data_IF_970432419191
#
_entry.id   IF_970432419191
#
_cell.length_a   1.000
_cell.length_b   1.000
_cell.length_c   1.000
_cell.angle_alpha   90.00
_cell.angle_beta   90.00
_cell.angle_gamma   90.00
#
_symmetry.space_group_name_H-M   'P 1'
#
loop_
_entity.id
_entity.type
_entity.pdbx_description
1 polymer ?
#
# COMPACT_ATOMS: atom_id res chain seq x y z
N UNK A 1 -3.39 14.00 10.49
CA UNK A 1 -3.41 13.55 9.72
C UNK A 1 -2.96 13.43 8.79
N UNK A 2 -1.82 12.86 8.40
CA UNK A 2 -1.28 12.72 6.52
C UNK A 2 -1.27 11.35 6.24
N UNK A 3 -1.18 11.39 4.66
CA UNK A 3 -1.14 10.67 3.90
C UNK A 3 -0.15 10.20 3.15
N UNK A 4 0.17 8.63 3.65
CA UNK A 4 1.66 8.16 2.79
C UNK A 4 1.37 7.40 1.52
N UNK A 5 2.40 7.29 0.39
CA UNK A 5 2.11 6.75 -0.56
C UNK A 5 3.65 5.84 -0.68
N UNK A 6 3.30 4.23 -0.72
CA UNK A 6 4.91 3.16 -0.99
C UNK A 6 4.05 1.85 -1.69
N UNK A 7 6.02 1.14 -1.67
CA UNK A 7 5.50 -0.14 -2.46
C UNK A 7 5.66 -1.22 -1.59
N UNK A 8 5.36 -0.90 -0.27
CA UNK A 8 6.00 -1.76 1.06
C UNK A 8 5.32 -1.00 2.37
N UNK A 9 5.34 -2.61 2.82
CA UNK A 9 4.85 -2.44 4.28
C UNK A 9 5.59 -2.88 5.33
N UNK A 10 6.11 -2.55 6.60
CA UNK A 10 6.79 -2.79 7.46
C UNK A 10 6.41 -2.59 9.27
N UNK A 11 6.48 -3.51 10.19
CA UNK A 11 5.81 -3.76 11.46
C UNK A 11 6.91 -2.40 11.72
N UNK A 12 7.97 -1.86 12.08
CA UNK A 12 8.12 -0.83 12.55
C UNK A 12 7.71 0.27 12.01
N UNK A 13 6.76 0.58 10.66
CA UNK A 13 6.37 1.74 10.41
C UNK A 13 4.93 1.94 11.48
N UNK A 14 4.57 1.45 12.53
CA UNK A 14 3.23 1.40 12.83
C UNK A 14 3.57 1.54 14.35
N UNK A 15 2.54 2.11 15.48
CA UNK A 15 2.70 2.05 16.84
C UNK A 15 3.06 0.81 17.30
N UNK A 16 3.41 0.61 18.68
CA UNK A 16 3.45 -0.22 19.29
C UNK A 16 1.85 -1.15 19.42
N UNK A 17 0.86 -0.88 19.54
CA UNK A 17 -0.25 -1.36 19.66
C UNK A 17 -1.16 -0.27 18.97
N UNK A 18 -1.63 -0.45 17.71
CA UNK A 18 -3.00 -0.01 16.62
C UNK A 18 -3.86 -1.27 16.08
N UNK A 19 -4.74 -0.63 15.58
CA UNK A 19 -6.05 -1.79 14.30
C UNK A 19 -5.83 -1.04 12.85
N UNK A 20 -5.16 -1.63 12.12
CA UNK A 20 -5.37 -1.01 10.80
C UNK A 20 -6.69 -1.80 10.20
N UNK A 21 -7.38 -0.70 9.85
CA UNK A 21 -8.36 -0.73 9.04
C UNK A 21 -7.99 -0.64 7.17
N UNK A 22 -8.23 -2.04 6.85
CA UNK A 22 -7.59 -2.10 5.36
C UNK A 22 -8.81 -2.44 4.40
N UNK A 23 -8.50 -1.33 3.35
CA UNK A 23 -9.58 -1.25 1.86
C UNK A 23 -9.22 -1.00 0.83
N UNK A 24 -9.67 -1.84 -0.07
CA UNK A 24 -9.03 -1.80 -1.24
C UNK A 24 -9.59 -0.54 -2.24
N UNK A 25 -8.58 0.30 -2.92
CA UNK A 25 -9.21 1.25 -3.91
C UNK A 25 -9.51 0.80 -5.06
N UNK A 26 -10.69 1.05 -5.49
CA UNK A 26 -11.17 0.38 -6.65
C UNK A 26 -10.22 1.17 -8.25
N UNK A 27 -9.85 0.76 -9.00
CA UNK A 27 -8.09 1.20 -9.80
C UNK A 27 -9.00 0.96 -11.02
N UNK A 28 -10.07 0.29 -11.56
CA UNK A 28 -10.10 0.27 -12.86
C UNK A 28 -11.28 1.48 -13.50
N UNK A 29 -11.48 2.51 -12.41
CA UNK A 29 -11.92 3.95 -13.08
C UNK A 29 -11.17 4.87 -13.04
N UNK A 30 -11.12 5.75 -14.14
CA UNK A 30 -10.23 7.01 -14.20
C UNK A 30 -10.32 7.92 -13.11
N UNK A 31 -9.41 7.02 -12.17
CA UNK A 31 -9.57 7.67 -10.45
C UNK A 31 -9.04 9.22 -10.65
N UNK A 32 -9.50 10.23 -10.45
CA UNK A 32 -9.45 11.31 -10.07
C UNK A 32 -9.11 11.54 -8.50
N UNK A 33 -9.93 10.20 -7.76
CA UNK A 33 -9.90 10.19 -6.48
C UNK A 33 -7.80 9.41 -6.45
N UNK A 34 -7.59 8.31 -6.74
CA UNK A 34 -6.84 7.87 -6.77
C UNK A 34 -5.19 9.04 -6.80
N UNK A 35 -5.48 9.26 -8.10
CA UNK A 35 -4.29 10.50 -8.45
C UNK A 35 -4.42 11.33 -7.44
N UNK A 36 -5.40 12.24 -6.82
CA UNK A 36 -5.71 13.16 -5.84
C UNK A 36 -4.94 12.71 -4.51
N UNK A 37 -5.43 11.57 -4.31
CA UNK A 37 -4.64 11.17 -2.87
C UNK A 37 -3.22 10.59 -3.10
N UNK A 38 -2.28 9.97 -4.49
CA UNK A 38 -1.20 10.08 -4.66
C UNK A 38 -0.35 11.38 -4.50
N UNK A 39 -0.89 12.36 -5.43
CA UNK A 39 -0.74 13.82 -5.25
C UNK A 39 -0.52 14.42 -3.97
N UNK A 40 -1.58 13.90 -2.87
CA UNK A 40 -1.14 14.78 -1.62
C UNK A 40 -0.52 14.01 -0.56
N UNK A 41 -0.25 12.83 -0.91
CA UNK A 41 1.02 11.94 0.14
C UNK A 41 2.06 12.48 0.17
N UNK A 42 2.82 11.83 1.09
CA UNK A 42 3.81 11.70 1.55
C UNK A 42 4.73 10.55 0.61
N UNK A 43 5.75 10.35 -0.18
CA UNK A 43 6.00 9.42 -1.05
C UNK A 43 7.41 8.77 0.10
N UNK A 44 6.89 7.40 0.34
CA UNK A 44 7.68 6.58 1.15
C UNK A 44 8.69 5.39 0.31
N UNK A 45 8.72 5.56 -1.20
CA UNK A 45 9.03 4.84 -2.41
C UNK A 45 10.53 4.76 -1.44
N UNK A 46 11.41 3.56 -1.93
CA UNK A 46 12.73 3.36 -1.81
C UNK A 46 12.83 3.57 -3.81
N UNK A 47 14.33 4.76 -4.18
CA UNK A 47 14.67 4.73 -5.51
C UNK A 47 15.50 3.50 -5.81
N UNK A 48 15.20 2.37 -5.34
CA UNK A 48 15.67 1.10 -5.94
C UNK A 48 14.73 0.52 -6.45
N UNK A 49 13.25 0.76 -6.19
CA UNK A 49 12.13 0.02 -7.52
C UNK A 49 11.27 1.09 -8.18
N UNK A 50 12.63 1.74 -8.73
CA UNK A 50 12.07 2.74 -10.17
C UNK A 50 11.39 1.89 -11.09
N UNK A 51 11.80 0.84 -11.47
CA UNK A 51 11.22 0.37 -13.15
C UNK A 51 9.20 0.12 -12.21
N UNK A 52 9.42 -0.17 -10.98
CA UNK A 52 7.95 -0.28 -10.36
C UNK A 52 7.43 0.88 -10.67
N UNK A 53 7.70 2.12 -10.11
CA UNK A 53 7.72 3.38 -9.97
C UNK A 53 7.01 3.37 -11.27
N UNK A 54 7.87 3.47 -12.73
CA UNK A 54 7.49 3.77 -13.80
C UNK A 54 6.34 3.10 -14.56
N UNK A 55 6.46 1.85 -14.19
CA UNK A 55 4.98 1.04 -14.24
C UNK A 55 3.81 1.49 -13.62
N UNK A 56 3.59 1.89 -12.67
CA UNK A 56 2.75 2.90 -11.78
C UNK A 56 2.21 4.20 -12.76
N UNK A 57 3.02 4.96 -12.68
CA UNK A 57 3.11 5.94 -13.65
C UNK A 57 2.42 5.91 -15.06
N UNK A 58 3.18 4.91 -15.76
CA UNK A 58 2.62 4.65 -17.03
C UNK A 58 1.20 4.04 -17.19
N UNK A 59 1.02 3.02 -16.05
CA UNK A 59 -0.66 2.52 -16.32
C UNK A 59 -1.90 3.49 -15.39
N UNK A 60 -1.17 3.98 -14.47
CA UNK A 60 -2.17 5.24 -13.78
C UNK A 60 -1.93 6.33 -13.87
N UNK A 61 -0.97 6.76 -14.90
CA UNK A 61 -1.03 8.07 -15.10
C UNK A 61 -0.67 9.34 -13.58
N UNK A 62 -0.27 8.32 -12.76
CA UNK A 62 0.46 9.26 -11.69
C UNK A 62 1.60 9.91 -11.92
N UNK A 63 2.13 10.73 -10.98
CA UNK A 63 3.30 11.72 -10.83
C UNK A 63 3.87 11.30 -9.28
N UNK A 64 4.74 10.50 -9.19
CA UNK A 64 5.77 9.91 -7.91
C UNK A 64 6.94 10.18 -7.94
N UNK A 65 7.02 11.40 -7.14
CA UNK A 65 8.24 11.89 -6.88
C UNK A 65 8.87 11.19 -5.68
N UNK A 66 9.73 10.29 -6.07
CA UNK A 66 10.44 9.48 -5.35
C UNK A 66 11.50 10.06 -4.54
N UNK A 67 11.53 10.15 -3.59
CA UNK A 67 12.79 11.03 -2.56
C UNK A 67 14.36 10.15 -2.85
N UNK A 68 15.45 11.01 -2.86
CA UNK A 68 16.42 10.39 -3.10
C UNK A 68 16.97 9.37 -1.83
N UNK A 69 16.12 9.67 -1.30
CA UNK A 69 16.39 8.45 0.26
C UNK A 69 14.83 7.84 0.49
N UNK A 70 14.99 7.07 0.96
CA UNK A 70 13.74 6.26 1.50
C UNK A 70 13.31 6.87 3.11
N UNK A 71 12.34 7.96 3.07
CA UNK A 71 12.15 8.14 4.54
C UNK A 71 11.55 7.17 5.49
N UNK A 72 12.10 7.74 6.90
CA UNK A 72 11.85 6.59 8.15
C UNK A 72 10.41 7.30 8.50
N UNK A 73 9.75 6.57 8.43
CA UNK A 73 8.02 7.16 8.94
C UNK A 73 7.76 6.65 10.04
N UNK A 74 7.11 7.02 10.93
CA UNK A 74 6.56 6.42 12.11
C UNK A 74 4.96 7.12 12.48
N UNK A 75 4.01 6.46 11.76
CA UNK A 75 2.82 6.32 11.48
C UNK A 75 1.78 6.26 12.60
N UNK A 76 0.88 7.34 12.66
CA UNK A 76 0.00 8.18 14.32
C UNK A 76 -1.46 7.78 13.93
N UNK A 77 -2.10 7.70 14.80
CA UNK A 77 -3.97 7.52 15.25
C UNK A 77 -4.22 8.18 13.73
N UNK A 78 -5.15 7.78 13.09
CA UNK A 78 -5.38 8.37 12.12
C UNK A 78 -4.85 8.75 10.86
N UNK A 79 -3.59 8.25 10.47
CA UNK A 79 -2.77 8.71 9.36
C UNK A 79 -3.41 7.31 8.53
N UNK A 80 -2.84 7.73 6.92
CA UNK A 80 -3.38 6.79 6.26
C UNK A 80 -2.46 6.07 5.33
N UNK A 81 -1.98 5.28 5.59
CA UNK A 81 -1.12 4.25 4.02
C UNK A 81 -1.48 3.61 2.91
N UNK A 82 -1.37 4.06 1.72
CA UNK A 82 -1.58 3.53 0.79
C UNK A 82 -0.26 3.02 -0.14
N UNK A 83 -0.44 1.08 -0.08
CA UNK A 83 0.71 0.21 -1.22
C UNK A 83 0.01 0.48 -2.17
N UNK A 84 0.49 0.45 -3.23
CA UNK A 84 0.49 -0.40 -4.84
C UNK A 84 1.34 -1.90 -4.60
N UNK A 85 0.33 -2.50 -4.37
CA UNK A 85 0.57 -3.91 -4.03
C UNK A 85 0.70 -4.73 -5.67
N UNK A 86 1.89 -4.69 -6.15
CA UNK A 86 2.36 -5.42 -7.55
C UNK A 86 2.32 -7.04 -7.55
N UNK A 87 1.89 -7.80 -8.21
CA UNK A 87 2.06 -8.41 -8.50
C UNK A 87 2.09 -9.79 -10.00
N UNK A 88 2.36 -10.79 -10.23
CA UNK A 88 2.82 -11.56 -11.52
C UNK A 88 3.91 -10.82 -12.54
N UNK A 89 4.78 -10.16 -11.93
CA UNK A 89 5.26 -9.53 -12.44
C UNK A 89 7.03 -10.62 -12.30
N UNK A 90 7.42 -11.06 -13.62
CA UNK A 90 8.65 -11.77 -13.59
C UNK A 90 9.94 -11.26 -12.44
N UNK A 91 10.72 -12.22 -12.10
CA UNK A 91 11.63 -11.62 -11.16
C UNK A 91 13.03 -10.39 -11.95
N UNK A 92 13.24 -9.89 -11.10
CA UNK A 92 13.86 -8.73 -11.27
C UNK A 92 15.38 -8.30 -12.17
N UNK A 93 15.64 -9.24 -13.22
CA UNK A 93 16.61 -9.95 -13.92
C UNK A 93 16.64 -9.53 -14.83
N UNK A 94 15.65 -8.74 -15.54
CA UNK A 94 15.50 -8.17 -16.92
C UNK A 94 14.72 -6.99 -16.82
N UNK A 95 14.81 -6.38 -18.18
CA UNK A 95 14.14 -5.13 -18.43
C UNK A 95 12.69 -5.96 -18.71
N UNK A 96 11.53 -5.42 -17.64
CA UNK A 96 9.59 -5.64 -18.40
C UNK A 96 9.62 -5.96 -19.50
N UNK A 97 9.06 -6.13 -20.14
CA UNK A 97 8.46 -6.56 -21.95
C UNK A 97 6.92 -5.39 -21.73
N UNK A 98 6.47 -5.01 -22.32
CA UNK A 98 4.80 -4.32 -22.38
C UNK A 98 4.08 -5.30 -21.68
N UNK A 99 4.13 -6.82 -22.52
CA UNK A 99 3.09 -8.27 -22.29
C UNK A 99 3.33 -8.27 -20.57
N UNK A 100 4.13 -8.00 -19.93
CA UNK A 100 4.61 -8.48 -18.73
C UNK A 100 4.19 -7.16 -17.80
N UNK A 101 4.44 -6.38 -18.37
CA UNK A 101 3.65 -5.11 -17.76
C UNK A 101 2.15 -4.51 -17.88
N UNK A 102 1.55 -5.26 -18.66
CA UNK A 102 0.07 -5.47 -19.16
C UNK A 102 -0.67 -6.64 -18.05
N UNK A 103 0.22 -7.76 -17.97
CA UNK A 103 -0.32 -8.77 -17.87
C UNK A 103 -0.30 -8.95 -15.85
N UNK A 104 0.85 -7.79 -15.59
CA UNK A 104 0.96 -7.84 -14.18
C UNK A 104 -0.64 -7.14 -13.39
N UNK A 105 -0.93 -7.67 -12.22
CA UNK A 105 -2.08 -7.56 -10.96
C UNK A 105 -1.48 -6.44 -10.29
N UNK A 106 -1.92 -4.84 -10.74
CA UNK A 106 -1.83 -4.00 -9.50
C UNK A 106 -3.09 -3.79 -8.56
N UNK A 107 -2.86 -3.17 -7.45
CA UNK A 107 -4.29 -3.69 -6.80
C UNK A 107 -3.73 -1.91 -5.69
N UNK A 108 -3.95 -1.12 -5.57
CA UNK A 108 -4.14 0.04 -4.33
C UNK A 108 -4.83 -0.32 -3.17
N UNK A 109 -3.89 -0.52 -2.21
CA UNK A 109 -4.95 -0.62 -0.89
C UNK A 109 -4.59 0.34 0.38
N UNK A 110 -5.64 0.92 0.57
CA UNK A 110 -5.69 1.78 2.08
C UNK A 110 -5.39 1.12 3.36
N UNK A 111 -4.41 1.25 4.18
CA UNK A 111 -4.34 1.15 6.10
C UNK A 111 -4.46 2.69 6.43
N UNK A 112 -6.05 2.49 7.38
CA UNK A 112 -6.06 3.35 8.38
C UNK A 112 -5.44 3.38 9.34
N UNK A 113 -4.60 3.90 10.21
CA UNK A 113 -4.20 3.29 11.55
C UNK A 113 -5.08 4.16 13.00
N UNK A 114 -5.26 2.94 13.91
CA UNK A 114 -6.02 3.48 14.92
C UNK A 114 -5.40 3.19 16.15
N UNK A 115 -5.13 4.01 17.08
CA UNK A 115 -4.66 3.77 18.04
C UNK A 115 -5.49 4.05 19.57
N UNK A 116 -5.40 3.28 20.55
CA UNK A 116 -6.49 3.30 22.15
C UNK A 116 -7.52 2.39 21.81
N UNK A 117 -8.15 2.60 22.85
CA UNK A 117 -8.64 1.02 23.46
C UNK A 117 -9.67 0.92 22.08
N UNK A 118 -9.36 -0.63 21.63
CA UNK A 118 -9.80 -1.25 20.65
C UNK A 118 -10.74 -1.65 21.78
N UNK A 119 -11.97 -1.46 22.08
CA UNK A 119 -13.26 -2.14 22.42
C UNK A 119 -12.75 -2.95 21.38
N UNK A 120 -12.91 -4.82 21.63
CA UNK A 120 -13.19 -5.89 21.51
C UNK A 120 -14.42 -5.61 21.12
N UNK A 121 -15.02 -5.61 19.29
CA UNK A 121 -16.31 -5.90 19.11
C UNK A 121 -16.54 -7.76 19.60
N UNK A 122 -17.25 -7.68 20.51
CA UNK A 122 -17.66 -8.66 21.04
C UNK A 122 -17.33 -10.11 19.94
N UNK A 123 -16.54 -11.15 20.43
CA UNK A 123 -16.33 -12.36 19.71
C UNK A 123 -17.31 -12.72 19.26
N UNK A 124 -17.39 -12.79 18.04
CA UNK A 124 -18.49 -13.35 17.26
C UNK A 124 -17.81 -14.80 17.13
N UNK A 125 -18.00 -16.32 18.03
CA UNK A 125 -17.57 -17.37 18.64
C UNK A 125 -17.12 -17.81 16.84
N UNK A 126 -16.33 -17.77 16.26
CA UNK A 126 -15.58 -19.15 15.60
C UNK A 126 -14.99 -20.12 16.16
N UNK A 127 -16.20 -20.73 16.01
CA UNK A 127 -15.45 -21.82 17.12
C UNK A 127 -14.78 -22.81 16.89
N UNK A 128 -13.76 -22.96 17.59
CA UNK A 128 -12.07 -23.88 17.46
C UNK A 128 -12.38 -25.28 17.68
N UNK A 129 -12.75 -25.57 16.85
CA UNK A 129 -12.89 -27.06 16.75
C UNK A 129 -12.54 -27.25 15.00
N UNK A 130 -11.65 -27.43 14.20
CA UNK A 130 -10.84 -28.27 13.49
C UNK A 130 -9.60 -27.40 13.32
N UNK A 131 -8.73 -27.44 13.52
CA UNK A 131 -7.10 -27.03 13.05
C UNK A 131 -5.79 -28.03 14.10
N UNK A 132 -6.58 -28.86 14.94
CA UNK A 132 -5.69 -30.04 15.42
C UNK A 132 -6.34 -31.13 15.61
N UNK A 133 -6.75 -32.34 15.11
CA UNK A 133 -7.33 -33.37 15.23
C UNK A 133 -6.23 -34.36 13.85
#
# INVERSE_FOLDING_TARGET
MSIYFGLAISSTMFPKECVIVRKEIDSKSPNNILKSLINASIIICDPFHKRIINILESRFSLNIDVPARRPIINLKNGDILIIAEVSGLPSFTHKYSQAEIDGASIIFVQHKIHTGVVHEAEETTIKEDEYFA
#
